data_IF_662664484950
#
_entry.id   IF_662664484950
#
_cell.length_a   1.000
_cell.length_b   1.000
_cell.length_c   1.000
_cell.angle_alpha   90.00
_cell.angle_beta   90.00
_cell.angle_gamma   90.00
#
_symmetry.space_group_name_H-M   'P 1'
#
loop_
_entity.id
_entity.type
_entity.pdbx_description
1 polymer ?
#
# COMPACT_ATOMS: atom_id res chain seq x y z
N UNK A 1 29.68 -40.74 24.81
CA UNK A 1 29.41 -39.99 26.05
C UNK A 1 30.21 -38.68 25.69
N UNK A 2 28.29 -37.53 25.78
CA UNK A 2 28.27 -36.20 25.71
C UNK A 2 27.08 -35.68 25.51
N UNK A 3 26.31 -35.90 26.05
CA UNK A 3 25.31 -35.61 26.63
C UNK A 3 25.33 -33.93 26.94
N UNK A 4 24.90 -33.18 25.56
CA UNK A 4 24.61 -31.49 25.93
C UNK A 4 22.97 -31.43 25.93
N UNK A 5 22.70 -30.95 27.29
CA UNK A 5 21.33 -31.16 27.41
C UNK A 5 20.90 -29.48 27.46
N UNK A 6 20.19 -28.81 26.64
CA UNK A 6 19.77 -27.55 26.67
C UNK A 6 18.35 -27.24 26.77
N UNK A 7 18.83 -26.47 28.19
CA UNK A 7 17.84 -26.47 29.28
C UNK A 7 16.60 -25.30 28.40
N UNK A 8 15.72 -26.19 27.82
CA UNK A 8 13.90 -24.98 27.68
C UNK A 8 13.93 -23.79 28.88
N UNK A 9 14.48 -22.38 28.80
CA UNK A 9 13.96 -21.79 29.10
C UNK A 9 12.49 -20.85 29.20
N UNK A 10 11.48 -21.84 29.88
CA UNK A 10 10.21 -21.28 30.05
C UNK A 10 10.11 -20.13 31.16
N UNK A 11 9.72 -18.84 29.45
CA UNK A 11 9.23 -17.80 29.97
C UNK A 11 7.73 -17.38 30.57
N UNK A 12 7.43 -17.36 31.50
CA UNK A 12 6.04 -16.91 32.14
C UNK A 12 5.61 -15.32 32.41
N UNK A 13 5.16 -14.98 30.99
CA UNK A 13 4.87 -13.50 30.54
C UNK A 13 3.06 -13.65 31.64
N UNK A 14 3.21 -12.89 32.42
CA UNK A 14 2.20 -12.96 33.53
C UNK A 14 1.50 -11.82 32.15
N UNK A 15 -0.11 -11.82 32.04
CA UNK A 15 -0.74 -11.30 31.44
C UNK A 15 -2.11 -10.07 32.44
N UNK A 16 -1.50 -8.93 32.82
CA UNK A 16 -2.26 -7.85 33.86
C UNK A 16 -3.67 -7.56 32.95
N UNK A 17 -4.49 -7.62 33.88
CA UNK A 17 -5.73 -7.58 33.37
C UNK A 17 -5.83 -5.73 33.43
N UNK A 18 -5.56 -4.73 32.82
CA UNK A 18 -6.62 -3.98 32.82
C UNK A 18 -7.86 -3.62 32.83
N UNK A 19 -8.54 -3.53 33.74
CA UNK A 19 -10.09 -3.18 33.52
C UNK A 19 -10.40 -1.70 33.00
N UNK A 20 -10.71 -1.10 31.97
CA UNK A 20 -11.15 0.14 31.96
C UNK A 20 -13.19 -0.02 31.73
N UNK A 21 -13.63 0.16 33.32
CA UNK A 21 -14.96 0.58 33.05
C UNK A 21 -14.91 2.08 32.89
N UNK A 22 -15.67 2.37 31.89
CA UNK A 22 -15.42 4.08 31.59
C UNK A 22 -17.31 3.98 31.48
N UNK A 23 -17.79 4.25 32.72
CA UNK A 23 -19.64 4.72 32.91
C UNK A 23 -19.93 6.21 31.35
N UNK A 24 -20.79 5.45 30.66
CA UNK A 24 -20.99 6.37 29.36
C UNK A 24 -22.38 7.33 30.08
N UNK A 25 -21.75 9.14 30.06
CA UNK A 25 -22.79 9.78 30.31
C UNK A 25 -23.06 10.69 29.59
N UNK A 26 -23.96 10.13 28.84
CA UNK A 26 -24.65 11.07 27.63
C UNK A 26 -25.65 12.18 27.88
N UNK A 27 -24.93 13.59 27.91
CA UNK A 27 -26.06 14.59 28.57
C UNK A 27 -27.33 14.90 26.94
N UNK A 28 -28.05 14.51 27.16
CA UNK A 28 -29.05 14.72 25.97
C UNK A 28 -29.04 16.84 26.47
N UNK A 29 -29.82 17.34 25.10
CA UNK A 29 -29.54 18.47 24.24
C UNK A 29 -28.94 19.18 23.33
N UNK A 30 -29.35 18.65 22.09
CA UNK A 30 -29.09 19.73 20.88
C UNK A 30 -30.58 20.41 20.34
N UNK A 31 -30.56 21.73 20.50
CA UNK A 31 -31.79 22.45 19.93
C UNK A 31 -31.44 22.68 18.55
N UNK A 32 -32.65 22.00 17.71
CA UNK A 32 -32.46 21.76 16.16
C UNK A 32 -32.81 23.44 15.81
N UNK A 33 -32.12 23.53 15.17
CA UNK A 33 -31.82 24.96 14.20
C UNK A 33 -32.01 24.34 12.55
N UNK A 34 -32.81 24.06 12.47
CA UNK A 34 -33.02 24.12 10.78
C UNK A 34 -32.16 25.22 10.05
N UNK A 35 -30.72 25.24 9.78
CA UNK A 35 -29.93 26.06 8.34
C UNK A 35 -29.95 25.36 7.61
N UNK A 36 -30.89 26.46 6.40
CA UNK A 36 -30.79 26.32 5.03
C UNK A 36 -29.93 25.02 4.38
N UNK A 37 -30.89 24.56 3.75
CA UNK A 37 -30.59 22.83 2.44
C UNK A 37 -29.70 24.21 1.66
N UNK A 38 -28.65 24.46 1.56
CA UNK A 38 -27.58 24.76 -0.18
C UNK A 38 -27.32 23.33 -0.09
N UNK A 39 -27.94 22.24 -1.25
CA UNK A 39 -27.37 21.60 -1.90
C UNK A 39 -25.88 21.96 -2.81
N UNK A 40 -25.15 22.11 -1.98
CA UNK A 40 -23.58 22.16 -2.99
C UNK A 40 -23.41 20.58 -3.23
N UNK A 41 -24.02 20.57 -4.49
CA UNK A 41 -24.17 19.39 -5.48
C UNK A 41 -22.35 19.23 -4.71
N UNK A 42 -22.34 18.31 -4.05
CA UNK A 42 -20.77 17.80 -4.07
C UNK A 42 -20.54 17.18 -5.40
N UNK A 43 -19.78 17.85 -6.38
CA UNK A 43 -19.60 16.89 -7.73
C UNK A 43 -18.52 15.92 -7.00
N UNK A 44 -19.19 15.10 -6.63
CA UNK A 44 -18.47 13.49 -6.55
C UNK A 44 -17.02 13.69 -8.13
N UNK A 45 -16.11 14.21 -7.68
CA UNK A 45 -15.36 14.13 -8.66
C UNK A 45 -14.76 12.39 -8.67
N UNK A 46 -15.45 11.95 -9.73
CA UNK A 46 -15.16 10.60 -10.16
C UNK A 46 -13.98 10.89 -10.68
N UNK A 47 -12.98 10.42 -9.75
CA UNK A 47 -11.74 10.44 -10.61
C UNK A 47 -11.79 9.37 -11.50
N UNK A 48 -11.49 10.51 -12.97
CA UNK A 48 -12.02 9.37 -13.72
C UNK A 48 -10.48 8.97 -14.18
N UNK A 49 -10.51 7.72 -13.65
CA UNK A 49 -8.46 6.75 -13.49
C UNK A 49 -8.75 6.69 -15.23
N UNK A 50 -7.57 7.44 -15.58
CA UNK A 50 -6.93 7.65 -17.01
C UNK A 50 -6.83 6.32 -17.50
N UNK A 51 -7.45 6.29 -18.77
CA UNK A 51 -7.71 4.97 -19.39
C UNK A 51 -6.45 4.62 -18.97
N UNK A 52 -6.42 3.49 -18.60
CA UNK A 52 -4.77 2.62 -18.70
C UNK A 52 -4.99 2.09 -20.41
N UNK A 53 -3.35 2.67 -21.01
CA UNK A 53 -3.45 1.88 -22.00
C UNK A 53 -3.29 0.34 -22.29
N UNK A 54 -3.97 0.24 -23.46
CA UNK A 54 -4.19 -1.96 -23.43
C UNK A 54 -2.65 -2.57 -22.76
N UNK A 55 -1.66 -2.37 -23.29
CA UNK A 55 -0.17 -2.64 -22.69
C UNK A 55 0.20 -2.67 -21.35
N UNK A 56 -1.07 -1.90 -20.45
CA UNK A 56 -0.66 -2.20 -18.92
C UNK A 56 -1.05 -2.61 -17.86
N UNK A 57 -2.11 -3.23 -18.28
CA UNK A 57 -2.99 -4.05 -17.86
C UNK A 57 -2.26 -5.49 -17.77
N UNK A 58 -1.69 -6.38 -16.51
CA UNK A 58 -1.57 -7.19 -16.88
C UNK A 58 -2.57 -8.44 -17.05
N UNK A 59 -2.04 -9.53 -17.94
CA UNK A 59 -3.09 -10.11 -18.50
C UNK A 59 -3.57 -11.23 -17.56
N UNK A 60 -4.37 -11.04 -17.08
CA UNK A 60 -5.11 -12.11 -16.73
C UNK A 60 -4.69 -13.77 -16.38
N UNK A 61 -4.29 -14.40 -15.50
CA UNK A 61 -3.86 -15.91 -15.92
C UNK A 61 -5.26 -16.92 -16.61
N UNK A 62 -5.00 -17.47 -17.20
CA UNK A 62 -6.26 -18.36 -17.79
C UNK A 62 -6.17 -19.28 -16.86
N UNK A 63 -7.13 -20.20 -16.19
CA UNK A 63 -7.53 -21.32 -15.76
C UNK A 63 -6.93 -22.33 -15.83
N UNK A 64 -6.13 -22.89 -14.84
CA UNK A 64 -5.48 -23.67 -15.10
C UNK A 64 -3.48 -23.23 -15.48
N UNK A 65 -2.95 -22.38 -15.59
CA UNK A 65 -2.31 -21.99 -16.01
C UNK A 65 -1.25 -21.66 -14.58
N UNK A 66 -0.09 -22.23 -14.76
CA UNK A 66 0.54 -21.91 -13.71
C UNK A 66 1.69 -19.96 -14.09
N UNK A 67 2.09 -19.66 -12.64
CA UNK A 67 2.84 -18.70 -13.09
C UNK A 67 4.91 -19.34 -13.78
N UNK A 68 5.11 -18.41 -13.68
CA UNK A 68 6.21 -18.79 -14.98
C UNK A 68 7.48 -17.74 -14.19
N UNK A 69 9.11 -18.98 -14.10
CA UNK A 69 9.64 -18.14 -13.09
C UNK A 69 9.99 -17.00 -13.78
N UNK A 70 9.76 -16.98 -14.91
CA UNK A 70 10.32 -15.23 -15.95
C UNK A 70 9.36 -14.23 -15.34
N UNK A 71 7.89 -14.90 -15.06
CA UNK A 71 6.52 -13.65 -14.66
C UNK A 71 7.30 -13.38 -13.35
N UNK A 72 7.88 -14.23 -12.08
CA UNK A 72 8.35 -13.65 -10.89
C UNK A 72 9.33 -12.67 -10.94
N UNK A 73 10.11 -13.22 -12.12
CA UNK A 73 11.07 -11.85 -12.17
C UNK A 73 10.69 -10.71 -12.29
N UNK A 74 9.75 -10.59 -13.53
CA UNK A 74 9.25 -9.25 -13.99
C UNK A 74 8.57 -9.02 -12.91
N UNK A 75 8.09 -9.31 -11.74
CA UNK A 75 7.39 -8.41 -11.06
C UNK A 75 8.58 -8.22 -9.90
N UNK A 76 9.55 -8.29 -9.85
CA UNK A 76 10.37 -8.34 -8.89
C UNK A 76 11.53 -7.11 -9.55
N UNK A 77 11.76 -7.26 -10.93
CA UNK A 77 12.24 -5.78 -11.46
C UNK A 77 11.21 -4.71 -11.39
N UNK A 78 9.93 -4.77 -11.53
CA UNK A 78 8.62 -3.79 -11.49
C UNK A 78 9.00 -3.10 -9.77
N UNK A 79 9.31 -4.22 -8.72
CA UNK A 79 9.24 -3.98 -7.82
C UNK A 79 10.67 -2.83 -7.16
N UNK A 80 11.67 -3.47 -7.90
CA UNK A 80 12.86 -2.72 -8.16
C UNK A 80 12.88 -1.40 -8.73
N UNK A 81 12.23 -1.20 -9.87
CA UNK A 81 11.90 -0.03 -10.55
C UNK A 81 11.02 1.30 -9.48
N UNK A 82 9.97 0.50 -8.76
CA UNK A 82 9.17 1.27 -8.14
C UNK A 82 10.12 1.91 -7.23
N UNK A 83 10.87 1.23 -6.68
CA UNK A 83 12.23 1.64 -5.23
C UNK A 83 12.71 2.97 -5.92
N UNK A 84 13.57 2.33 -7.03
CA UNK A 84 14.55 3.55 -7.65
C UNK A 84 13.64 4.75 -8.40
N UNK A 85 12.54 4.52 -8.18
CA UNK A 85 11.63 6.11 -8.37
C UNK A 85 11.51 6.38 -7.00
N UNK A 86 10.47 5.95 -6.61
CA UNK A 86 10.71 6.90 -4.91
C UNK A 86 11.73 7.28 -4.25
N UNK A 87 12.84 6.61 -4.48
CA UNK A 87 14.73 7.16 -4.29
C UNK A 87 14.83 8.48 -4.76
N UNK A 88 14.29 8.91 -5.99
CA UNK A 88 14.65 10.24 -7.00
C UNK A 88 13.91 10.56 -6.36
N UNK A 89 12.57 10.54 -6.28
CA UNK A 89 11.11 11.87 -6.11
C UNK A 89 11.69 12.38 -4.58
N UNK A 90 12.32 11.41 -3.54
CA UNK A 90 12.28 11.80 -2.22
C UNK A 90 14.05 12.70 -2.53
N UNK A 91 15.20 12.37 -3.34
CA UNK A 91 15.99 13.21 -3.59
C UNK A 91 15.46 14.42 -4.10
N UNK A 92 14.47 14.70 -4.66
CA UNK A 92 14.10 15.87 -5.16
C UNK A 92 12.86 16.77 -4.33
N UNK A 93 12.87 16.69 -3.19
CA UNK A 93 11.93 16.83 -2.38
C UNK A 93 11.89 18.57 -2.07
N UNK A 94 13.04 19.16 -2.18
CA UNK A 94 13.55 20.44 -1.80
C UNK A 94 13.74 21.25 -3.56
N UNK A 95 12.64 20.52 -4.87
CA UNK A 95 12.97 20.65 -5.99
C UNK A 95 12.30 22.87 -5.91
N UNK A 96 12.37 23.40 -7.11
CA UNK A 96 12.17 24.62 -7.47
C UNK A 96 10.67 24.69 -7.71
N UNK A 97 9.93 25.57 -7.58
CA UNK A 97 8.07 25.37 -8.29
C UNK A 97 8.08 25.16 -9.80
N UNK A 98 9.03 25.78 -10.71
CA UNK A 98 9.53 25.52 -11.77
C UNK A 98 9.75 23.99 -12.55
N UNK A 99 10.18 23.52 -11.68
CA UNK A 99 11.02 21.78 -11.88
C UNK A 99 10.01 20.90 -11.30
N UNK A 100 8.87 21.14 -10.61
CA UNK A 100 8.35 20.58 -9.93
C UNK A 100 7.28 19.55 -10.82
N UNK A 101 7.14 19.69 -12.27
CA UNK A 101 7.10 19.33 -13.22
C UNK A 101 7.18 18.26 -13.54
N UNK A 102 8.71 17.79 -13.82
CA UNK A 102 9.59 17.16 -13.96
C UNK A 102 9.13 15.70 -12.96
N UNK A 103 9.27 16.66 -11.50
CA UNK A 103 9.04 15.66 -10.40
C UNK A 103 7.55 14.51 -10.39
N UNK A 104 6.58 15.44 -10.58
CA UNK A 104 5.08 15.06 -11.04
C UNK A 104 4.95 13.87 -12.02
N UNK A 105 5.81 13.95 -12.50
CA UNK A 105 5.83 12.74 -13.98
C UNK A 105 6.12 11.33 -13.10
N UNK A 106 7.73 11.93 -12.61
CA UNK A 106 8.12 11.02 -11.82
C UNK A 106 7.65 9.79 -10.64
N UNK A 107 6.65 10.58 -10.22
CA UNK A 107 5.52 10.31 -9.15
C UNK A 107 4.26 9.71 -9.86
N UNK A 108 3.84 10.36 -10.98
CA UNK A 108 2.94 9.40 -11.58
C UNK A 108 3.34 8.04 -12.29
N UNK A 109 4.31 8.09 -12.99
CA UNK A 109 5.69 6.71 -13.14
C UNK A 109 5.58 5.90 -11.89
N UNK A 110 5.65 5.90 -10.79
CA UNK A 110 5.60 5.35 -9.55
C UNK A 110 4.64 4.92 -9.25
N UNK A 111 3.33 5.77 -8.93
CA UNK A 111 2.31 5.26 -8.72
C UNK A 111 1.53 4.49 -9.88
N UNK A 112 1.74 4.57 -11.33
CA UNK A 112 1.09 3.46 -12.65
C UNK A 112 1.96 2.56 -12.05
N UNK A 113 3.24 2.39 -11.30
CA UNK A 113 4.09 0.50 -10.94
C UNK A 113 3.57 0.24 -10.21
N UNK A 114 3.53 1.07 -9.14
CA UNK A 114 2.89 0.43 -7.89
C UNK A 114 1.20 -0.21 -8.07
N UNK A 115 0.02 0.47 -9.18
CA UNK A 115 -0.79 -0.15 -9.44
C UNK A 115 -0.82 -1.23 -10.70
N UNK A 116 0.26 -1.68 -11.33
CA UNK A 116 0.31 -2.37 -11.97
C UNK A 116 0.92 -3.84 -11.15
N UNK A 117 1.64 -3.51 -10.11
CA UNK A 117 2.10 -4.50 -9.01
C UNK A 117 1.07 -4.87 -8.44
N UNK A 118 0.36 -4.18 -7.61
CA UNK A 118 -0.90 -4.90 -6.83
C UNK A 118 -1.96 -5.92 -8.17
N UNK A 119 -2.18 -4.95 -9.36
CA UNK A 119 -3.18 -5.97 -9.57
C UNK A 119 -2.13 -7.57 -10.44
N UNK A 120 -1.04 -7.19 -11.20
CA UNK A 120 -0.45 -8.38 -10.41
C UNK A 120 -0.62 -9.46 -9.54
N UNK A 121 -0.32 -9.09 -8.82
CA UNK A 121 -0.24 -10.10 -7.00
C UNK A 121 -2.00 -9.97 -7.03
N UNK A 122 -2.53 -9.31 -7.26
CA UNK A 122 -4.21 -9.58 -7.49
C UNK A 122 -4.92 -10.95 -8.50
N UNK A 123 -3.46 -10.83 -9.33
CA UNK A 123 -4.23 -11.67 -10.83
C UNK A 123 -3.85 -13.14 -10.45
N UNK A 124 -2.81 -13.24 -9.26
CA UNK A 124 -1.97 -14.16 -8.82
C UNK A 124 -2.17 -14.78 -7.19
N UNK A 125 -3.34 -14.28 -7.29
CA UNK A 125 -4.01 -14.63 -5.54
C UNK A 125 -4.86 -16.13 -5.19
N UNK A 126 -4.47 -17.10 -6.07
CA UNK A 126 -4.86 -18.50 -6.41
C UNK A 126 -3.46 -19.10 -5.33
N UNK A 127 -3.94 -19.69 -4.84
CA UNK A 127 -2.99 -21.16 -4.69
C UNK A 127 -2.64 -22.21 -6.28
N UNK A 128 -3.28 -22.18 -6.73
CA UNK A 128 -3.89 -23.42 -8.01
C UNK A 128 -2.49 -22.69 -9.10
N UNK A 129 -2.85 -21.21 -8.87
CA UNK A 129 -1.66 -20.43 -9.76
C UNK A 129 0.06 -20.78 -9.83
N UNK A 130 0.49 -21.30 -8.68
CA UNK A 130 1.45 -22.31 -8.16
C UNK A 130 1.79 -23.45 -8.12
N UNK A 131 3.11 -23.99 -8.73
CA UNK A 131 3.68 -25.30 -9.09
C UNK A 131 3.85 -25.95 -7.02
N UNK A 132 4.30 -24.64 -6.73
CA UNK A 132 4.88 -25.12 -5.50
C UNK A 132 4.39 -24.22 -4.14
N UNK A 133 3.48 -24.82 -3.03
CA UNK A 133 2.64 -24.14 -2.34
C UNK A 133 3.92 -22.76 -1.45
N UNK A 134 5.05 -23.27 -1.46
CA UNK A 134 5.84 -22.24 -0.90
C UNK A 134 6.31 -21.14 -1.70
N UNK A 135 6.14 -21.23 -3.01
CA UNK A 135 6.29 -19.72 -4.24
C UNK A 135 4.76 -19.20 -3.85
N UNK A 136 4.05 -19.75 -3.54
CA UNK A 136 2.39 -18.71 -3.06
C UNK A 136 2.61 -18.36 -1.93
N UNK A 137 3.18 -19.12 -0.66
CA UNK A 137 3.73 -18.06 0.52
C UNK A 137 4.16 -17.22 0.44
N UNK A 138 5.41 -17.13 -0.48
CA UNK A 138 6.72 -16.11 -0.51
C UNK A 138 5.61 -14.74 -1.20
N UNK A 139 4.73 -15.06 -2.40
CA UNK A 139 3.64 -14.02 -2.63
C UNK A 139 2.70 -13.32 -1.69
N UNK A 140 2.28 -14.15 -0.77
CA UNK A 140 1.65 -13.59 0.21
C UNK A 140 2.43 -12.95 0.91
N UNK A 141 3.99 -13.45 1.39
CA UNK A 141 4.85 -12.28 1.96
C UNK A 141 5.02 -11.11 0.66
N UNK A 142 5.18 -11.26 0.12
CA UNK A 142 5.59 -10.05 -0.82
C UNK A 142 4.08 -9.15 -0.54
N UNK A 143 2.75 -9.61 -0.82
CA UNK A 143 1.54 -8.46 -1.16
C UNK A 143 1.60 -8.32 0.46
N UNK A 144 1.46 -8.97 1.91
CA UNK A 144 1.88 -8.20 3.15
C UNK A 144 2.58 -7.01 3.34
N UNK A 145 3.99 -7.19 2.52
CA UNK A 145 5.16 -5.94 2.68
C UNK A 145 4.40 -5.02 1.82
N UNK A 146 3.68 -5.15 0.78
CA UNK A 146 2.90 -4.47 -0.29
C UNK A 146 2.13 -3.43 -0.01
N UNK A 147 0.90 -4.40 1.10
CA UNK A 147 -0.01 -4.21 1.75
C UNK A 147 0.08 -2.68 2.90
N UNK A 148 1.16 -3.20 3.86
CA UNK A 148 1.76 -2.66 4.91
C UNK A 148 1.46 -0.89 4.69
N UNK A 149 0.58 -0.65 5.60
CA UNK A 149 0.98 1.13 5.74
C UNK A 149 2.01 1.82 5.73
N UNK A 150 1.71 3.34 5.26
CA UNK A 150 3.44 3.79 5.45
C UNK A 150 3.77 3.95 3.78
N UNK A 151 3.56 3.39 2.90
CA UNK A 151 3.07 3.44 1.34
C UNK A 151 3.00 4.90 0.96
N UNK A 152 4.27 5.85 0.71
CA UNK A 152 3.39 6.94 0.12
C UNK A 152 2.71 6.97 -1.17
N UNK A 153 1.30 7.52 -1.09
CA UNK A 153 1.19 7.69 -2.29
C UNK A 153 1.26 9.40 -2.82
N UNK A 154 2.31 9.36 -3.63
CA UNK A 154 2.76 10.41 -4.33
C UNK A 154 2.03 11.36 -4.61
N UNK A 155 1.22 10.98 -5.51
CA UNK A 155 0.27 11.93 -6.03
C UNK A 155 -1.10 12.66 -4.86
N UNK A 156 -1.08 11.84 -4.13
CA UNK A 156 -2.08 12.62 -3.06
C UNK A 156 -1.01 12.94 -1.10
N UNK A 157 0.12 12.46 -1.34
CA UNK A 157 0.88 12.94 -0.27
C UNK A 157 2.52 13.38 -1.21
N UNK A 158 2.69 14.76 -2.04
CA UNK A 158 3.99 14.86 -2.54
C UNK A 158 4.92 15.28 -2.00
N UNK A 159 6.41 15.28 -2.05
CA UNK A 159 7.89 15.22 -1.55
C UNK A 159 7.71 16.36 -0.55
N UNK A 160 7.23 17.63 -0.92
CA UNK A 160 7.29 19.19 -0.66
C UNK A 160 6.25 19.64 0.09
N UNK A 161 5.16 18.46 0.38
CA UNK A 161 4.19 18.68 1.59
C UNK A 161 4.61 18.52 3.07
N UNK A 162 5.45 17.77 2.96
CA UNK A 162 6.37 17.77 4.52
C UNK A 162 7.01 19.15 4.68
N UNK A 163 7.24 19.94 3.79
CA UNK A 163 8.11 20.98 4.12
C UNK A 163 7.71 21.96 4.98
N UNK A 164 6.11 22.33 4.96
CA UNK A 164 5.59 23.41 4.79
C UNK A 164 5.16 23.43 6.59
N UNK A 165 5.29 22.69 7.17
CA UNK A 165 4.99 22.31 8.64
C UNK A 165 5.92 23.31 9.60
N UNK A 166 6.12 24.18 9.03
CA UNK A 166 6.62 24.80 10.28
C UNK A 166 7.78 25.15 10.56
N UNK A 167 8.60 26.15 10.16
CA UNK A 167 9.43 26.97 10.74
C UNK A 167 8.75 28.47 11.40
#
# INVERSE_FOLDING_TARGET
MLDSDLSLGRFIGHTEQTGYSSSATIPSSIPLRLRNIFHRRTRSQVTRQPAVPPGDVPRPLAPGREVTPEEIRDLGELIRKRYELDVEIWGLRHVKPRDRRIVEDKMRRSDATLQKIYRTIYAWDSPDAFKSPKDWVKLQEIRMRIEEDGKRDWANNPPWADGDLGE
#
